data_IF_425312822409
#
_entry.id   IF_425312822409
#
_cell.length_a   1.000
_cell.length_b   1.000
_cell.length_c   1.000
_cell.angle_alpha   90.00
_cell.angle_beta   90.00
_cell.angle_gamma   90.00
#
_symmetry.space_group_name_H-M   'P 1'
#
loop_
_entity.id
_entity.type
_entity.pdbx_description
1 polymer ?
#
# COMPACT_ATOMS: atom_id res chain seq x y z
N UNK A 1 -17.79 -6.77 8.16
CA UNK A 1 -17.85 -6.90 9.81
C UNK A 1 -16.79 -6.16 10.70
N UNK A 2 -15.72 -7.37 10.36
CA UNK A 2 -14.48 -6.91 10.93
C UNK A 2 -13.45 -5.95 10.66
N UNK A 3 -13.79 -5.39 9.48
CA UNK A 3 -12.43 -4.13 9.04
C UNK A 3 -13.04 -2.75 9.88
N UNK A 4 -14.87 -2.72 9.71
CA UNK A 4 -15.34 -1.22 9.96
C UNK A 4 -15.43 -1.45 11.71
N UNK A 5 -15.08 -2.20 12.80
CA UNK A 5 -15.07 -2.62 13.87
C UNK A 5 -13.50 -2.11 14.07
N UNK A 6 -12.73 -2.60 13.34
CA UNK A 6 -11.28 -2.29 13.62
C UNK A 6 -10.93 -0.68 13.43
N UNK A 7 -11.57 -0.48 12.20
CA UNK A 7 -10.95 1.06 11.56
C UNK A 7 -11.94 1.86 12.72
N UNK A 8 -12.84 1.78 13.18
CA UNK A 8 -13.70 2.81 14.09
C UNK A 8 -12.79 2.53 15.61
N UNK A 9 -12.20 1.47 16.13
CA UNK A 9 -11.35 1.31 17.17
C UNK A 9 -10.32 2.20 17.16
N UNK A 10 -9.30 2.03 15.83
CA UNK A 10 -8.32 2.62 15.73
C UNK A 10 -8.54 4.29 15.46
N UNK A 11 -9.71 4.84 15.04
CA UNK A 11 -9.76 5.74 14.78
C UNK A 11 -9.91 6.53 16.57
N UNK A 12 -11.02 5.83 17.38
CA UNK A 12 -11.35 6.46 18.89
C UNK A 12 -9.87 6.12 19.13
N UNK A 13 -9.33 4.80 19.27
CA UNK A 13 -7.96 5.01 19.97
C UNK A 13 -7.07 6.21 19.60
N UNK A 14 -7.05 6.58 18.72
CA UNK A 14 -6.37 7.69 18.01
C UNK A 14 -7.28 9.11 18.26
N UNK A 15 -7.78 9.56 18.46
CA UNK A 15 -8.61 10.54 19.29
C UNK A 15 -8.49 11.03 20.83
N UNK A 16 -8.27 9.70 21.74
CA UNK A 16 -7.82 9.39 22.95
C UNK A 16 -6.44 9.73 22.89
N UNK A 17 -5.93 9.58 22.19
CA UNK A 17 -4.69 9.89 22.63
C UNK A 17 -3.46 10.57 22.01
N UNK A 18 -4.17 11.62 21.57
CA UNK A 18 -3.68 12.83 20.27
C UNK A 18 -2.38 13.27 20.94
N UNK A 19 -2.41 13.74 21.89
CA UNK A 19 -1.65 14.40 22.70
C UNK A 19 -0.32 13.49 22.99
N UNK A 20 -0.10 12.37 22.81
CA UNK A 20 0.52 11.24 22.85
C UNK A 20 1.07 10.47 21.63
N UNK A 21 0.50 11.06 20.49
CA UNK A 21 0.73 10.62 18.79
C UNK A 21 2.51 10.55 19.00
N UNK A 22 2.74 8.87 18.45
CA UNK A 22 4.21 9.61 17.54
C UNK A 22 4.16 9.28 16.58
N UNK A 23 5.43 10.42 15.51
CA UNK A 23 5.29 10.95 14.85
C UNK A 23 4.69 9.85 13.34
N UNK A 24 4.89 8.21 13.70
CA UNK A 24 4.52 7.57 12.97
C UNK A 24 2.83 7.53 12.86
N UNK A 25 2.18 7.23 13.79
CA UNK A 25 0.86 7.63 14.27
C UNK A 25 0.20 8.93 13.45
N UNK A 26 0.37 9.55 13.90
CA UNK A 26 0.57 10.84 12.93
C UNK A 26 0.45 11.08 11.44
N UNK A 27 1.34 10.17 10.99
CA UNK A 27 1.58 10.04 9.51
C UNK A 27 0.05 8.95 8.86
N UNK A 28 -0.21 7.70 9.86
CA UNK A 28 -1.46 7.05 9.60
C UNK A 28 -2.79 7.97 9.72
N UNK A 29 -2.78 8.75 10.90
CA UNK A 29 -4.27 9.23 10.78
C UNK A 29 -4.07 10.76 9.77
N UNK A 30 -2.90 11.10 9.59
CA UNK A 30 -2.79 12.15 8.59
C UNK A 30 -3.28 11.17 6.85
N UNK A 31 -2.90 10.65 6.19
CA UNK A 31 -3.40 8.91 6.01
C UNK A 31 -4.70 8.86 5.67
N UNK A 32 -5.61 9.35 6.82
CA UNK A 32 -7.18 8.42 7.00
C UNK A 32 -7.80 9.80 6.51
N UNK A 33 -7.34 10.91 7.44
CA UNK A 33 -7.81 12.32 7.43
C UNK A 33 -8.25 12.75 5.94
N UNK A 34 -7.23 12.38 4.96
CA UNK A 34 -7.21 12.84 3.39
C UNK A 34 -8.40 12.80 2.92
N UNK A 35 -8.94 13.82 2.20
CA UNK A 35 -10.20 13.54 1.32
C UNK A 35 -10.94 12.44 0.61
N UNK A 36 -9.62 12.13 -0.15
CA UNK A 36 -9.81 10.89 -1.18
C UNK A 36 -9.79 9.53 -0.17
N UNK A 37 -9.42 9.27 1.03
CA UNK A 37 -8.98 8.31 1.53
C UNK A 37 -10.26 7.40 1.60
N UNK A 38 -11.00 7.93 2.40
CA UNK A 38 -12.41 6.83 2.13
C UNK A 38 -12.81 6.20 1.09
N UNK A 39 -12.47 7.39 -0.18
CA UNK A 39 -13.11 6.47 -1.45
C UNK A 39 -11.82 5.83 -2.11
N UNK A 40 -10.94 5.59 -1.76
CA UNK A 40 -9.73 5.18 -2.70
C UNK A 40 -9.16 3.95 -1.60
N UNK A 41 -9.70 3.67 -0.33
CA UNK A 41 -9.35 2.84 0.50
C UNK A 41 -10.51 1.91 0.63
N UNK A 42 -11.97 2.53 0.18
CA UNK A 42 -13.00 1.54 0.42
C UNK A 42 -12.69 -0.05 -0.50
N UNK A 43 -11.88 -1.58 -0.38
CA UNK A 43 -12.10 -2.06 -1.28
C UNK A 43 -13.57 -2.73 -0.89
N UNK A 44 -13.60 -4.22 -1.79
CA UNK A 44 -14.27 -4.85 -1.57
C UNK A 44 -14.10 -6.49 -0.68
N UNK A 45 -13.91 -6.34 0.67
CA UNK A 45 -12.88 -6.90 0.99
C UNK A 45 -13.54 -8.12 1.99
N UNK A 46 -15.14 -8.37 1.54
CA UNK A 46 -15.91 -9.10 1.28
C UNK A 46 -16.01 -10.13 0.93
N UNK A 47 -15.26 -10.20 -0.36
CA UNK A 47 -15.04 -11.08 -1.68
C UNK A 47 -13.63 -11.89 -1.02
N UNK A 48 -14.10 -13.50 -1.06
CA UNK A 48 -12.99 -14.27 -0.80
C UNK A 48 -11.86 -14.53 -1.71
N UNK A 49 -11.13 -13.73 -2.45
CA UNK A 49 -10.11 -13.65 -3.17
C UNK A 49 -9.17 -12.29 -2.04
N UNK A 50 -10.11 -11.52 -1.03
CA UNK A 50 -9.20 -10.57 -0.79
C UNK A 50 -8.92 -11.06 0.94
N UNK A 51 -7.42 -10.92 0.71
CA UNK A 51 -6.72 -10.70 2.38
C UNK A 51 -7.01 -9.41 3.21
N UNK A 52 -7.82 -9.84 4.15
CA UNK A 52 -8.28 -8.40 5.11
C UNK A 52 -6.87 -9.25 6.49
N UNK A 53 -6.12 -8.08 6.40
CA UNK A 53 -4.98 -8.57 7.38
C UNK A 53 -5.33 -8.02 8.61
N UNK A 54 -5.57 -8.91 10.00
CA UNK A 54 -5.98 -8.36 11.15
C UNK A 54 -5.14 -7.34 11.85
N UNK A 55 -5.84 -6.72 12.35
CA UNK A 55 -5.17 -5.54 13.56
C UNK A 55 -4.44 -6.39 14.73
N UNK A 56 -4.72 -7.26 15.20
CA UNK A 56 -4.62 -7.75 16.38
C UNK A 56 -5.11 -7.62 17.87
N UNK A 57 -4.31 -7.26 18.76
CA UNK A 57 -4.35 -6.75 19.95
C UNK A 57 -4.03 -5.32 19.44
N UNK A 58 -5.23 -4.30 19.75
CA UNK A 58 -4.82 -2.92 19.61
C UNK A 58 -3.94 -1.88 20.14
N UNK A 59 -3.77 -2.31 20.92
CA UNK A 59 -2.68 -1.64 22.32
C UNK A 59 -1.24 -1.60 21.77
N UNK A 60 -1.02 -3.34 20.77
CA UNK A 60 0.15 -3.31 20.52
C UNK A 60 0.02 -3.24 18.91
N UNK A 61 -1.05 -3.13 18.82
CA UNK A 61 -0.62 -2.60 16.94
C UNK A 61 -0.44 -0.71 17.34
N UNK A 62 -1.20 -0.38 18.03
CA UNK A 62 -0.59 1.30 18.41
C UNK A 62 0.70 1.36 18.69
N UNK A 63 1.40 0.73 19.02
CA UNK A 63 2.43 1.14 19.86
C UNK A 63 3.29 0.40 18.98
N UNK A 64 3.04 -0.43 17.78
CA UNK A 64 4.09 -0.89 16.83
C UNK A 64 4.67 -0.15 16.07
N UNK A 65 6.22 0.07 15.91
CA UNK A 65 6.92 0.87 14.74
C UNK A 65 7.34 0.22 13.73
N UNK A 66 6.99 -0.94 13.57
CA UNK A 66 7.11 -1.88 11.87
C UNK A 66 6.79 -0.88 10.64
N UNK A 67 7.57 -1.09 9.92
CA UNK A 67 7.25 -0.36 8.41
C UNK A 67 7.66 -1.32 7.52
N UNK A 68 6.74 -1.15 6.63
CA UNK A 68 7.46 -2.06 5.15
C UNK A 68 6.78 -1.06 3.97
N UNK A 69 7.78 -0.58 3.15
CA UNK A 69 7.28 -0.04 2.01
C UNK A 69 6.81 -1.01 1.03
N UNK A 70 6.30 -1.22 0.37
CA UNK A 70 5.75 -1.42 -0.90
C UNK A 70 5.71 -1.04 -1.88
N UNK A 71 6.14 -1.55 -3.46
CA UNK A 71 5.44 -0.42 -4.77
C UNK A 71 5.43 -1.99 -5.52
N UNK A 72 4.47 -1.60 -6.27
CA UNK A 72 3.97 -2.83 -7.35
C UNK A 72 4.15 -2.13 -9.02
N UNK A 73 4.65 -3.03 -9.97
CA UNK A 73 4.45 -2.68 -11.51
C UNK A 73 3.35 -3.68 -11.95
N UNK A 74 1.92 -2.80 -12.28
CA UNK A 74 1.25 -3.35 -13.65
C UNK A 74 0.89 -3.12 -14.79
N UNK A 75 0.04 -4.23 -15.39
CA UNK A 75 0.27 -4.67 -16.78
C UNK A 75 -1.33 -4.33 -16.97
N UNK A 76 -1.53 -4.05 -18.25
CA UNK A 76 -3.09 -4.25 -18.25
C UNK A 76 -3.36 -5.71 -19.05
N UNK A 77 -4.28 -6.25 -19.01
CA UNK A 77 -4.92 -7.35 -19.10
C UNK A 77 -5.74 -7.10 -20.15
N UNK A 78 -5.84 -8.82 -21.03
CA UNK A 78 -7.18 -8.94 -21.83
C UNK A 78 -8.32 -8.61 -22.20
N UNK A 79 -8.75 -8.87 -20.82
CA UNK A 79 -10.31 -8.89 -20.05
C UNK A 79 -10.51 -7.14 -19.37
N UNK A 80 -9.52 -6.18 -19.46
CA UNK A 80 -9.79 -4.67 -19.19
C UNK A 80 -9.57 -4.78 -17.85
N UNK A 81 -8.73 -5.85 -16.72
CA UNK A 81 -8.17 -5.84 -15.62
C UNK A 81 -6.74 -5.37 -15.67
N UNK A 82 -6.47 -4.83 -14.47
CA UNK A 82 -4.76 -4.60 -14.37
C UNK A 82 -4.55 -6.23 -13.28
N UNK A 83 -2.80 -6.56 -13.57
CA UNK A 83 -2.50 -7.26 -13.22
C UNK A 83 -0.85 -6.94 -12.06
N UNK A 84 -0.93 -7.35 -11.71
CA UNK A 84 0.99 -7.14 -10.96
C UNK A 84 1.64 -8.26 -11.41
N UNK A 85 2.43 -7.37 -12.50
CA UNK A 85 3.65 -8.15 -12.66
C UNK A 85 5.25 -8.06 -11.97
N UNK A 86 5.46 -7.17 -11.03
CA UNK A 86 6.58 -6.71 -9.83
C UNK A 86 5.89 -6.43 -8.56
N UNK A 87 6.88 -6.68 -7.79
CA UNK A 87 6.16 -5.90 -6.34
C UNK A 87 7.66 -6.21 -5.77
N UNK A 88 8.25 -5.26 -4.80
CA UNK A 88 9.32 -4.60 -4.24
C UNK A 88 8.72 -4.30 -2.70
N UNK A 89 9.65 -4.93 -1.70
CA UNK A 89 9.01 -4.57 -0.20
C UNK A 89 10.79 -4.42 0.21
N UNK A 90 10.54 -2.95 0.96
CA UNK A 90 11.41 -2.47 1.42
C UNK A 90 11.53 -2.01 3.35
N UNK A 91 12.28 -2.46 4.06
CA UNK A 91 11.89 -2.05 5.50
C UNK A 91 12.83 -0.86 5.71
N UNK A 92 12.40 -0.55 7.29
CA UNK A 92 12.66 0.86 7.48
C UNK A 92 14.20 1.15 7.11
N UNK A 93 14.52 0.18 7.31
CA UNK A 93 16.42 0.22 7.18
C UNK A 93 16.81 0.73 5.82
N UNK A 94 16.13 0.59 4.83
CA UNK A 94 15.86 0.43 3.60
C UNK A 94 16.95 -1.22 2.69
N UNK A 95 16.13 -1.93 3.65
CA UNK A 95 16.79 -3.33 3.71
C UNK A 95 15.65 -4.18 2.36
N UNK A 96 15.80 -4.08 1.30
CA UNK A 96 15.23 -4.87 0.24
C UNK A 96 14.74 -6.54 1.18
N UNK A 97 13.35 -6.33 1.57
CA UNK A 97 12.76 -7.68 1.77
C UNK A 97 12.89 -9.13 0.93
N UNK A 98 11.82 -8.10 -0.35
CA UNK A 98 11.64 -8.91 -1.17
C UNK A 98 11.91 -8.30 -2.59
N UNK A 99 12.05 -8.91 -4.15
CA UNK A 99 11.76 -7.94 -4.90
C UNK A 99 11.85 -8.82 -5.87
N UNK A 100 10.63 -9.46 -6.39
CA UNK A 100 9.77 -10.51 -7.44
C UNK A 100 9.00 -10.00 -8.71
N UNK A 101 9.30 -10.65 -9.35
CA UNK A 101 8.30 -11.14 -10.77
C UNK A 101 7.42 -11.79 -10.58
N UNK A 102 6.40 -11.32 -11.15
CA UNK A 102 4.65 -11.98 -10.58
C UNK A 102 4.11 -12.61 -11.83
N UNK A 103 3.39 -13.97 -12.15
CA UNK A 103 3.20 -14.30 -13.11
C UNK A 103 1.57 -14.03 -13.09
N UNK A 104 1.09 -12.78 -14.30
CA UNK A 104 -0.01 -12.35 -13.93
C UNK A 104 -1.34 -13.79 -14.13
N UNK A 105 -0.93 -14.68 -14.27
CA UNK A 105 -1.92 -15.45 -14.08
C UNK A 105 -2.93 -15.67 -15.57
N UNK A 106 -2.84 -14.81 -16.33
CA UNK A 106 -3.30 -14.12 -17.35
C UNK A 106 -2.77 -13.43 -18.51
N UNK A 107 -3.59 -13.56 -19.62
CA UNK A 107 -3.02 -13.00 -20.98
C UNK A 107 -2.95 -11.60 -20.80
N UNK A 108 -1.69 -10.66 -21.03
CA UNK A 108 -1.02 -9.31 -20.52
C UNK A 108 -1.67 -8.70 -22.48
N UNK A 109 -2.24 -7.54 -22.40
CA UNK A 109 -2.45 -7.08 -23.25
C UNK A 109 -1.45 -5.90 -23.54
N UNK A 110 -0.98 -5.10 -22.87
CA UNK A 110 -0.37 -3.97 -22.46
C UNK A 110 0.47 -4.03 -21.32
N UNK A 111 1.59 -4.16 -21.70
CA UNK A 111 3.27 -4.74 -20.56
C UNK A 111 3.48 -3.17 -19.93
N UNK A 112 2.84 -2.15 -21.23
CA UNK A 112 3.72 -0.60 -20.57
C UNK A 112 4.77 -0.38 -20.26
N UNK A 113 5.70 -1.00 -20.95
CA UNK A 113 7.19 -1.37 -20.59
C UNK A 113 7.85 0.02 -20.47
N UNK A 114 7.22 1.33 -20.83
CA UNK A 114 8.17 2.45 -20.80
C UNK A 114 7.83 3.25 -19.44
N UNK A 115 6.98 2.27 -18.12
CA UNK A 115 6.77 2.52 -17.24
C UNK A 115 7.26 1.81 -16.14
N UNK A 116 6.83 0.14 -16.70
CA UNK A 116 7.29 -0.63 -15.66
C UNK A 116 8.55 -1.20 -15.90
N UNK A 117 9.35 -0.93 -16.91
CA UNK A 117 10.48 -1.80 -17.64
C UNK A 117 10.32 -2.95 -17.77
N UNK A 118 9.08 -3.75 -17.40
CA UNK A 118 9.37 -5.26 -18.19
C UNK A 118 8.45 -5.76 -19.37
N UNK A 119 9.11 -6.26 -20.14
CA UNK A 119 8.64 -6.82 -21.17
C UNK A 119 8.04 -8.32 -21.81
N UNK A 120 7.16 -8.97 -22.40
CA UNK A 120 7.05 -9.97 -22.58
C UNK A 120 7.90 -11.23 -21.54
N UNK A 121 9.08 -11.14 -22.33
CA UNK A 121 10.12 -12.00 -22.17
C UNK A 121 10.47 -12.20 -20.87
N UNK A 122 10.56 -11.06 -20.01
CA UNK A 122 10.54 -10.93 -18.40
C UNK A 122 10.40 -11.83 -17.85
N UNK A 123 8.68 -11.91 -18.33
CA UNK A 123 7.53 -13.03 -17.83
C UNK A 123 7.91 -14.12 -17.97
N UNK A 124 8.52 -15.05 -19.08
CA UNK A 124 8.65 -15.99 -19.61
C UNK A 124 9.31 -17.17 -18.68
N UNK A 125 8.49 -18.00 -18.00
CA UNK A 125 9.31 -19.15 -16.85
C UNK A 125 8.43 -18.30 -15.45
N UNK A 126 8.52 -17.52 -15.43
CA UNK A 126 7.87 -16.75 -13.89
C UNK A 126 6.64 -17.54 -13.26
N UNK A 127 6.97 -18.12 -12.31
CA UNK A 127 5.94 -18.83 -11.02
C UNK A 127 5.60 -18.71 -10.42
N UNK A 128 6.15 -17.22 -9.52
CA UNK A 128 5.99 -16.93 -8.67
C UNK A 128 4.34 -16.00 -8.85
N UNK A 129 2.98 -16.59 -7.91
CA UNK A 129 1.78 -16.51 -8.40
C UNK A 129 1.33 -14.96 -7.21
N UNK A 130 0.73 -14.34 -7.62
CA UNK A 130 -0.35 -13.37 -6.25
C UNK A 130 -0.59 -13.83 -4.95
N UNK A 131 -1.00 -15.56 -4.86
CA UNK A 131 -0.80 -16.21 -3.82
C UNK A 131 0.11 -16.34 -3.00
N UNK A 132 1.73 -16.32 -3.97
CA UNK A 132 2.78 -16.48 -2.43
C UNK A 132 3.21 -15.41 -2.38
N UNK A 133 2.34 -14.16 -3.37
CA UNK A 133 3.32 -12.79 -2.55
C UNK A 133 2.36 -12.20 -1.37
N UNK A 134 0.95 -12.49 -1.42
CA UNK A 134 0.07 -12.45 -0.38
C UNK A 134 0.68 -13.76 0.78
N UNK A 135 0.92 -14.56 0.50
CA UNK A 135 1.91 -15.34 1.82
C UNK A 135 2.80 -14.94 2.62
N UNK A 136 3.48 -14.58 1.34
CA UNK A 136 4.39 -13.66 1.98
C UNK A 136 4.15 -12.62 3.08
N UNK A 137 3.08 -11.52 2.31
CA UNK A 137 3.01 -10.22 2.97
C UNK A 137 2.24 -10.71 3.94
N UNK A 138 1.48 -11.52 4.17
CA UNK A 138 0.89 -11.73 5.46
C UNK A 138 1.88 -11.79 6.64
N UNK A 139 2.55 -12.44 6.80
CA UNK A 139 3.28 -12.88 7.51
C UNK A 139 4.25 -11.30 8.13
N UNK A 140 4.55 -10.06 7.27
CA UNK A 140 5.52 -9.30 6.99
C UNK A 140 4.18 -8.14 7.86
N UNK A 141 3.17 -8.23 7.57
CA UNK A 141 2.52 -7.47 7.66
C UNK A 141 1.30 -7.41 9.14
N UNK A 142 1.34 -8.61 9.75
CA UNK A 142 0.92 -8.89 11.32
C UNK A 142 1.61 -8.14 12.43
N UNK A 143 0.64 -8.41 13.50
CA UNK A 143 1.16 -7.12 14.70
C UNK A 143 1.08 -5.67 14.34
N UNK A 144 0.50 -5.53 13.72
CA UNK A 144 0.11 -3.78 13.07
C UNK A 144 0.97 -3.37 12.66
N UNK A 145 2.02 -3.38 11.46
CA UNK A 145 3.14 -2.84 10.63
C UNK A 145 2.54 -2.07 9.93
N UNK A 146 3.16 -0.96 9.75
CA UNK A 146 2.28 -0.31 8.76
C UNK A 146 3.03 -0.49 7.82
N UNK A 147 1.78 -0.11 6.73
CA UNK A 147 2.59 -0.71 4.92
C UNK A 147 2.67 0.94 4.79
N UNK A 148 3.64 1.06 3.94
CA UNK A 148 4.39 2.41 3.54
C UNK A 148 3.85 2.37 1.69
N UNK A 149 3.65 3.76 0.81
CA UNK A 149 3.65 3.44 -0.12
C UNK A 149 3.72 5.11 -0.68
N UNK A 150 3.32 4.87 -2.30
CA UNK A 150 2.83 6.53 -3.01
C UNK A 150 1.31 5.71 -3.86
N UNK A 151 0.17 6.32 -3.49
CA UNK A 151 -1.08 6.51 -4.30
C UNK A 151 -0.87 4.73 -4.00
N UNK A 152 -1.07 4.26 -2.24
CA UNK A 152 -0.97 2.92 -2.28
C UNK A 152 -1.72 2.40 -2.81
N UNK A 153 -3.26 2.83 -2.72
CA UNK A 153 -4.45 2.09 -2.71
C UNK A 153 -3.99 1.36 -4.00
N UNK A 154 -3.43 1.54 -5.24
CA UNK A 154 -3.50 1.35 -6.47
C UNK A 154 -2.68 -0.64 -6.07
N UNK A 155 -1.81 -0.21 -5.09
CA UNK A 155 -1.29 -1.35 -4.56
C UNK A 155 -1.55 -2.25 -4.06
N UNK A 156 -2.74 -1.59 -3.09
CA UNK A 156 -3.39 -2.52 -2.63
C UNK A 156 -4.48 -3.63 -2.92
N UNK A 157 -5.04 -2.73 -4.09
CA UNK A 157 -6.10 -2.82 -4.78
C UNK A 157 -5.74 -4.33 -5.90
N UNK A 158 -4.88 -4.06 -6.50
CA UNK A 158 -4.25 -5.41 -7.24
C UNK A 158 -3.41 -6.44 -6.23
N UNK A 159 -2.98 -6.27 -5.42
CA UNK A 159 -2.68 -7.16 -4.10
C UNK A 159 -3.83 -7.87 -3.70
N UNK A 160 -5.19 -7.36 -3.75
CA UNK A 160 -5.96 -7.46 -2.82
C UNK A 160 -6.04 -7.73 -1.42
N UNK A 161 -5.78 -6.94 -0.99
CA UNK A 161 -4.94 -6.66 0.50
C UNK A 161 -5.83 -5.59 1.05
N UNK A 162 -6.66 -5.78 2.19
CA UNK A 162 -7.14 -5.05 2.73
C UNK A 162 -6.56 -4.64 4.24
N UNK A 163 -5.57 -3.52 4.53
CA UNK A 163 -4.50 -3.32 5.66
C UNK A 163 -5.16 -1.89 6.09
N UNK A 164 -5.14 -1.95 7.20
CA UNK A 164 -6.00 -0.18 7.66
C UNK A 164 -4.63 0.52 8.47
N UNK A 165 -3.12 0.34 8.88
CA UNK A 165 -2.23 0.92 9.05
C UNK A 165 -1.10 1.33 7.70
N UNK A 166 -1.95 2.28 7.10
CA UNK A 166 -1.43 2.71 6.00
C UNK A 166 -0.87 4.31 6.08
N UNK A 167 0.33 4.61 5.51
CA UNK A 167 1.15 5.72 4.94
C UNK A 167 1.09 5.87 3.82
N UNK A 168 0.24 7.01 3.12
CA UNK A 168 0.49 7.07 1.86
C UNK A 168 0.82 8.53 1.34
N UNK A 169 2.19 8.23 0.77
CA UNK A 169 2.80 9.59 0.66
C UNK A 169 2.17 10.87 -0.09
N UNK A 170 1.23 10.55 -0.90
CA UNK A 170 0.42 11.35 -2.30
C UNK A 170 -0.42 11.73 -1.35
N UNK A 171 -0.87 11.67 -0.13
CA UNK A 171 -1.69 12.32 1.13
C UNK A 171 -1.01 13.01 1.89
N UNK A 172 0.29 13.06 2.47
CA UNK A 172 0.95 13.61 3.25
C UNK A 172 1.69 15.01 2.78
N UNK A 173 2.15 14.87 1.57
CA UNK A 173 2.53 15.76 1.31
C UNK A 173 1.62 17.00 0.63
N UNK A 174 1.58 18.56 1.12
CA UNK A 174 0.98 19.56 -0.20
C UNK A 174 1.87 20.30 -0.15
N UNK A 175 1.30 20.39 -1.75
CA UNK A 175 2.05 21.65 -2.36
C UNK A 175 1.13 23.17 -2.66
N UNK A 176 1.92 24.24 -1.93
CA UNK A 176 1.32 25.27 -1.85
C UNK A 176 0.37 25.73 -2.90
N UNK A 177 -0.29 26.01 -2.77
CA UNK A 177 -1.99 27.41 -3.27
C UNK A 177 -2.44 25.81 -4.59
N UNK A 178 -2.21 24.42 -4.41
CA UNK A 178 -3.04 23.59 -4.79
C UNK A 178 -4.26 23.30 -4.18
N UNK A 179 -5.33 22.82 -4.55
CA UNK A 179 -6.79 22.07 -4.22
C UNK A 179 -5.82 21.13 -2.65
N UNK A 180 -6.61 21.13 -1.74
CA UNK A 180 -5.73 19.94 -0.73
C UNK A 180 -6.33 18.32 -1.42
N UNK A 181 -7.22 18.34 -2.42
CA UNK A 181 -7.06 17.04 -2.87
C UNK A 181 -6.46 16.49 -3.84
N UNK A 182 -5.69 18.00 -4.15
CA UNK A 182 -4.62 17.60 -5.06
C UNK A 182 -2.99 16.72 -4.55
N UNK A 183 -2.98 15.31 -5.48
CA UNK A 183 -2.10 14.66 -5.12
C UNK A 183 -0.06 15.00 -5.58
N UNK A 184 0.59 14.84 -5.02
CA UNK A 184 1.71 15.57 -5.97
C UNK A 184 2.29 14.02 -6.33
N UNK A 185 2.89 13.97 -7.75
CA UNK A 185 3.76 12.78 -7.86
C UNK A 185 5.24 12.73 -7.03
N UNK A 186 5.24 11.43 -6.94
CA UNK A 186 6.50 10.89 -6.30
C UNK A 186 7.55 11.44 -6.91
N UNK A 187 8.35 11.28 -7.88
CA UNK A 187 9.56 12.28 -8.50
C UNK A 187 9.30 13.84 -8.33
N UNK A 188 8.44 14.46 -8.23
CA UNK A 188 7.99 15.50 -7.86
C UNK A 188 8.25 15.79 -6.26
N UNK A 189 7.84 15.15 -4.99
CA UNK A 189 8.34 15.27 -4.00
C UNK A 189 10.00 14.28 -3.53
N UNK A 190 10.16 13.71 -4.16
CA UNK A 190 11.57 13.67 -3.91
C UNK A 190 12.59 14.23 -4.22
N UNK A 191 12.73 15.06 -5.57
CA UNK A 191 13.21 16.53 -6.06
C UNK A 191 13.07 17.80 -5.20
N UNK A 192 11.62 17.70 -4.59
CA UNK A 192 11.94 18.89 -3.76
C UNK A 192 12.76 18.36 -2.31
N UNK A 193 13.18 17.38 -2.37
CA UNK A 193 13.89 17.06 -1.01
C UNK A 193 15.36 16.79 -1.02
N UNK A 194 15.75 17.48 -2.31
CA UNK A 194 17.08 17.56 -2.98
C UNK A 194 17.72 19.79 -3.06
N UNK A 195 16.35 19.65 -2.77
CA UNK A 195 17.05 21.70 -2.36
C UNK A 195 17.01 22.41 -1.47
N UNK A 196 17.36 21.47 0.10
CA UNK A 196 17.63 22.02 1.10
C UNK A 196 18.59 21.37 1.62
#
# INVERSE_FOLDING_TARGET
MRRFSNQRAMEQFTNDHQDQESPMQRLVRMTMEHSQYKQNFSFPSLDEEWMVVPLGKLSKAMTSKNMLAIDCEMVGCQDGTEAIVRICAVDQNLKVIFDEKVNPGKAVADYRTNITGIAAEDLEGVTCSLDDIKKSLRKLLAHGTILVGHSLHNDLQALKIDHLRVIDTSYIFKIKDLPASYTPSLNNLCKANRAG
#
